data_IF_977837081947
#
_entry.id   IF_977837081947
#
_cell.length_a   1.000
_cell.length_b   1.000
_cell.length_c   1.000
_cell.angle_alpha   90.00
_cell.angle_beta   90.00
_cell.angle_gamma   90.00
#
_symmetry.space_group_name_H-M   'P 1'
#
loop_
_entity.id
_entity.type
_entity.pdbx_description
1 polymer ?
#
# COMPACT_ATOMS: atom_id res chain seq x y z
N UNK A 1 62.40 8.76 23.18
CA UNK A 1 61.42 8.38 24.30
C UNK A 1 60.30 8.71 23.95
N UNK A 2 59.60 7.93 22.70
CA UNK A 2 58.28 8.63 22.28
C UNK A 2 56.70 8.21 23.33
N UNK A 3 56.01 9.39 23.53
CA UNK A 3 54.97 8.48 24.62
C UNK A 3 53.81 9.63 23.18
N UNK A 4 53.43 8.17 22.29
CA UNK A 4 51.97 8.73 21.91
C UNK A 4 50.84 9.38 22.68
N UNK A 5 50.11 10.07 22.38
CA UNK A 5 48.71 10.96 22.88
C UNK A 5 47.74 9.56 22.32
N UNK A 6 47.20 8.98 22.88
CA UNK A 6 46.26 7.97 22.87
C UNK A 6 44.95 9.07 22.40
N UNK A 7 44.49 8.71 21.33
CA UNK A 7 43.54 9.15 21.08
C UNK A 7 42.07 8.20 21.83
N UNK A 8 41.16 8.95 22.93
CA UNK A 8 39.37 8.54 22.90
C UNK A 8 38.56 8.17 21.59
N UNK A 9 38.49 7.47 21.01
CA UNK A 9 37.56 6.61 20.23
C UNK A 9 36.12 6.55 20.88
N UNK A 10 35.10 6.97 20.87
CA UNK A 10 33.93 6.82 21.45
C UNK A 10 33.16 5.74 20.14
N UNK A 11 32.44 4.86 20.98
CA UNK A 11 32.38 3.21 19.97
C UNK A 11 31.01 4.27 19.07
N UNK A 12 31.08 3.52 17.57
CA UNK A 12 30.49 3.22 16.48
C UNK A 12 30.30 1.82 16.58
N UNK A 13 29.64 0.86 17.53
CA UNK A 13 29.17 -0.50 16.83
C UNK A 13 27.90 -0.44 16.48
N UNK A 14 28.40 -0.22 14.64
CA UNK A 14 27.51 -0.76 13.43
C UNK A 14 28.55 -1.64 13.02
N UNK A 15 28.50 -2.80 13.29
CA UNK A 15 28.41 -3.75 12.31
C UNK A 15 26.96 -4.87 12.49
N UNK A 16 26.00 -4.11 11.66
CA UNK A 16 25.12 -4.66 10.98
C UNK A 16 25.54 -6.11 10.58
N UNK A 17 25.02 -7.38 11.38
CA UNK A 17 25.16 -8.51 10.56
C UNK A 17 25.11 -8.94 9.60
N UNK A 18 25.47 -8.34 8.38
CA UNK A 18 25.40 -9.06 6.53
C UNK A 18 25.22 -9.81 6.26
N UNK A 19 24.56 -11.02 7.32
CA UNK A 19 23.96 -12.41 7.21
C UNK A 19 22.55 -12.68 7.73
N UNK A 20 22.38 -11.65 8.45
CA UNK A 20 20.82 -12.22 9.16
C UNK A 20 19.77 -12.68 7.57
N UNK A 21 19.22 -13.91 7.75
CA UNK A 21 17.78 -14.27 7.01
C UNK A 21 16.58 -13.48 7.66
N UNK A 22 15.62 -13.06 7.11
CA UNK A 22 14.22 -12.53 7.14
C UNK A 22 13.51 -13.75 7.71
N UNK A 23 12.92 -14.14 9.07
CA UNK A 23 12.04 -15.39 9.07
C UNK A 23 10.65 -15.00 8.41
N UNK A 24 10.31 -14.17 7.75
CA UNK A 24 9.21 -14.05 7.16
C UNK A 24 9.34 -14.39 5.35
N UNK A 25 10.57 -14.12 4.86
CA UNK A 25 10.65 -14.46 3.16
C UNK A 25 11.86 -15.06 3.18
N UNK A 26 12.61 -15.61 4.06
CA UNK A 26 13.85 -16.38 3.65
C UNK A 26 14.79 -15.51 2.84
N UNK A 27 14.90 -14.09 2.88
CA UNK A 27 16.02 -13.58 2.13
C UNK A 27 17.07 -13.03 3.07
N UNK A 28 17.79 -12.82 2.57
CA UNK A 28 19.21 -12.12 3.63
C UNK A 28 19.47 -10.56 3.06
N UNK A 29 20.02 -9.62 4.11
CA UNK A 29 20.03 -8.27 4.14
C UNK A 29 18.71 -7.45 4.46
N UNK A 30 17.70 -7.80 4.93
CA UNK A 30 17.03 -7.41 5.52
C UNK A 30 16.03 -8.07 6.94
N UNK A 31 15.51 -7.05 8.24
CA UNK A 31 14.96 -7.36 9.01
C UNK A 31 13.37 -7.06 8.78
N UNK A 32 12.58 -7.89 9.95
CA UNK A 32 10.90 -7.80 9.43
C UNK A 32 10.59 -6.16 9.71
N UNK A 33 11.90 -5.63 10.57
CA UNK A 33 11.04 -4.11 10.61
C UNK A 33 11.15 -3.35 9.31
N UNK A 34 11.96 -3.86 8.34
CA UNK A 34 12.79 -3.17 7.50
C UNK A 34 11.91 -3.27 6.12
N UNK A 35 11.00 -4.09 6.73
CA UNK A 35 10.18 -4.64 5.75
C UNK A 35 8.73 -3.27 5.28
N UNK A 36 8.51 -2.97 3.56
CA UNK A 36 7.73 -1.49 3.39
C UNK A 36 6.75 -1.65 4.07
N UNK A 37 6.48 -1.27 5.49
CA UNK A 37 5.17 -0.90 5.82
C UNK A 37 4.04 -0.69 4.61
N UNK A 38 3.23 -1.61 4.24
CA UNK A 38 1.74 -1.18 3.01
C UNK A 38 1.25 -0.48 4.25
N UNK A 39 0.90 1.09 3.35
CA UNK A 39 0.80 1.68 4.09
C UNK A 39 -1.26 1.63 4.35
N UNK A 40 -1.46 2.42 5.59
CA UNK A 40 -2.99 1.91 6.10
C UNK A 40 -4.25 1.38 5.07
N UNK A 41 -4.87 0.46 5.29
CA UNK A 41 -5.82 0.71 3.93
C UNK A 41 -6.47 2.00 3.93
N UNK A 42 -6.32 2.19 2.50
CA UNK A 42 -7.83 3.30 1.83
C UNK A 42 -8.29 2.13 0.69
N UNK A 43 -9.35 2.37 0.56
CA UNK A 43 -9.84 1.05 -0.24
C UNK A 43 -9.23 1.30 -1.87
N UNK A 44 -8.82 1.74 -2.11
CA UNK A 44 -7.72 1.90 -3.45
C UNK A 44 -6.15 1.40 -3.35
N UNK A 45 -6.44 0.46 -3.76
CA UNK A 45 -5.19 -0.91 -3.76
C UNK A 45 -3.82 -0.21 -4.40
N UNK A 46 -2.76 0.22 -3.81
CA UNK A 46 -1.87 0.96 -4.36
C UNK A 46 -1.58 -0.13 -6.00
N UNK A 47 -0.18 0.74 -6.38
CA UNK A 47 -0.22 0.37 -7.65
C UNK A 47 0.50 -1.17 -7.69
N UNK A 48 -0.34 -2.11 -8.50
CA UNK A 48 -0.04 -3.33 -8.30
C UNK A 48 1.61 -3.90 -9.58
N UNK A 49 2.24 -4.83 -8.64
CA UNK A 49 3.76 -4.46 -9.59
C UNK A 49 3.22 -5.45 -10.83
N UNK A 50 2.44 -5.50 -11.27
CA UNK A 50 1.85 -5.90 -12.91
C UNK A 50 0.82 -5.28 -13.50
N UNK A 51 1.16 -4.66 -14.17
CA UNK A 51 0.21 -3.88 -14.95
C UNK A 51 -0.83 -4.81 -15.74
N UNK A 52 -2.62 -4.29 -15.34
CA UNK A 52 -3.34 -5.66 -16.09
C UNK A 52 -2.85 -5.34 -17.33
N UNK A 53 -3.94 -5.47 -17.73
CA UNK A 53 -4.02 -6.07 -19.48
C UNK A 53 -4.75 -3.95 -19.70
N UNK A 54 -3.70 -3.50 -20.46
CA UNK A 54 -4.65 -2.53 -21.84
C UNK A 54 -4.01 -1.15 -20.56
N UNK A 55 -2.68 -1.20 -19.72
CA UNK A 55 -2.09 -0.40 -18.59
C UNK A 55 -2.33 -0.03 -17.74
N UNK A 56 -3.41 -0.27 -17.01
CA UNK A 56 -4.29 -0.31 -15.21
C UNK A 56 -3.34 -1.12 -14.55
N UNK A 57 -2.68 0.51 -13.26
CA UNK A 57 -2.07 -0.41 -12.80
C UNK A 57 -3.00 -0.28 -10.93
N UNK A 58 -3.76 0.70 -11.08
CA UNK A 58 -4.74 0.75 -10.01
C UNK A 58 -6.44 -0.05 -9.88
N UNK A 59 -6.75 -0.16 -8.82
CA UNK A 59 -8.50 -0.51 -8.83
C UNK A 59 -8.93 -0.25 -7.58
N UNK A 60 -10.02 0.27 -7.58
CA UNK A 60 -11.01 0.86 -6.78
C UNK A 60 -12.21 -0.14 -6.69
N UNK A 61 -12.72 -0.84 -5.38
CA UNK A 61 -13.96 -1.44 -5.09
C UNK A 61 -15.15 -0.73 -4.36
N UNK A 62 -16.28 -0.53 -5.23
CA UNK A 62 -17.38 -0.69 -3.92
C UNK A 62 -18.16 -1.54 -3.96
N UNK A 63 -18.40 -1.64 -2.43
CA UNK A 63 -19.02 -2.44 -1.76
C UNK A 63 -20.56 -2.37 -1.24
N UNK A 64 -21.80 -2.95 -1.65
CA UNK A 64 -23.06 -1.94 -1.03
C UNK A 64 -23.07 -3.07 0.07
N UNK A 65 -23.07 -2.54 1.11
CA UNK A 65 -23.42 -3.38 2.55
C UNK A 65 -24.73 -4.23 2.43
N UNK A 66 -25.62 -3.90 2.14
CA UNK A 66 -27.12 -3.95 1.74
C UNK A 66 -27.06 -5.39 1.47
N UNK A 67 -27.02 -5.07 -0.13
CA UNK A 67 -26.67 -6.30 -1.13
C UNK A 67 -25.80 -7.31 -1.25
N UNK A 68 -24.58 -6.95 -0.83
CA UNK A 68 -23.27 -7.55 -0.63
C UNK A 68 -22.62 -7.46 -2.39
N UNK A 69 -23.57 -6.58 -3.45
CA UNK A 69 -22.93 -6.74 -4.47
C UNK A 69 -21.87 -5.57 -4.53
N UNK A 70 -20.89 -6.41 -5.41
CA UNK A 70 -19.09 -5.46 -5.56
C UNK A 70 -19.05 -4.88 -6.57
N UNK A 71 -18.60 -3.81 -7.05
CA UNK A 71 -18.25 -2.64 -8.48
C UNK A 71 -16.73 -3.13 -8.02
N UNK A 72 -16.04 -2.85 -9.09
CA UNK A 72 -14.61 -3.18 -9.96
C UNK A 72 -14.20 -2.34 -10.73
N UNK A 73 -13.88 -1.42 -10.54
CA UNK A 73 -13.45 -0.08 -11.82
C UNK A 73 -11.57 -0.35 -11.74
N UNK A 74 -11.11 -0.65 -13.13
CA UNK A 74 -9.87 -0.74 -13.38
C UNK A 74 -9.36 1.00 -13.51
N UNK A 75 -7.95 1.77 -13.11
CA UNK A 75 -7.93 2.94 -13.03
C UNK A 75 -6.00 3.12 -13.64
N UNK A 76 -5.15 4.04 -14.28
CA UNK A 76 -4.82 3.95 -14.83
C UNK A 76 -3.77 4.54 -13.34
N UNK A 77 -4.22 5.76 -13.06
CA UNK A 77 -3.79 6.71 -11.71
C UNK A 77 -4.64 6.27 -10.47
N UNK A 78 -3.83 7.03 -9.48
CA UNK A 78 -4.68 7.53 -8.49
C UNK A 78 -5.72 8.15 -7.90
N UNK A 79 -5.40 9.31 -8.87
CA UNK A 79 -6.42 10.47 -9.09
C UNK A 79 -7.42 10.33 -9.87
N UNK A 80 -7.52 9.06 -10.69
CA UNK A 80 -8.99 8.31 -11.40
C UNK A 80 -9.91 8.55 -10.25
N UNK A 81 -9.64 7.85 -8.82
CA UNK A 81 -10.65 7.73 -7.85
C UNK A 81 -11.99 8.12 -7.61
N UNK A 82 -11.85 9.87 -7.70
CA UNK A 82 -13.11 10.68 -7.65
C UNK A 82 -13.92 10.23 -8.78
N UNK A 83 -13.05 10.58 -9.96
CA UNK A 83 -13.97 10.48 -11.44
C UNK A 83 -15.13 8.88 -10.93
N UNK A 84 -14.16 7.80 -10.56
CA UNK A 84 -14.73 6.36 -10.86
C UNK A 84 -15.58 6.73 -9.47
N UNK A 85 -15.87 7.57 -8.61
CA UNK A 85 -16.62 7.54 -7.25
C UNK A 85 -17.91 8.04 -7.84
N UNK A 86 -18.03 9.41 -9.11
CA UNK A 86 -19.26 9.86 -9.41
C UNK A 86 -20.27 8.47 -10.11
N UNK A 87 -19.17 7.73 -11.38
CA UNK A 87 -19.44 7.08 -11.82
C UNK A 87 -20.39 6.15 -11.37
N UNK A 88 -19.36 5.46 -10.44
CA UNK A 88 -20.59 4.26 -9.60
C UNK A 88 -21.53 5.16 -8.60
N UNK A 89 -21.59 6.12 -8.69
CA UNK A 89 -22.77 6.36 -7.87
C UNK A 89 -24.29 7.01 -8.52
N UNK A 90 -24.09 7.62 -9.84
CA UNK A 90 -24.61 7.50 -11.03
C UNK A 90 -25.34 6.50 -11.38
N UNK A 91 -24.65 5.29 -11.23
CA UNK A 91 -25.04 3.80 -11.93
C UNK A 91 -25.86 2.94 -10.61
N UNK A 92 -25.19 3.13 -9.12
CA UNK A 92 -25.90 2.67 -8.63
C UNK A 92 -27.55 3.52 -8.19
N UNK A 93 -27.08 4.63 -8.13
CA UNK A 93 -28.82 5.43 -8.02
C UNK A 93 -29.53 5.20 -8.89
N UNK A 94 -29.22 5.16 -10.11
CA UNK A 94 -30.16 4.55 -11.70
C UNK A 94 -30.35 3.55 -11.42
N UNK A 95 -29.97 2.74 -10.98
CA UNK A 95 -30.40 1.33 -10.78
C UNK A 95 -31.17 0.71 -9.54
N UNK A 96 -31.07 1.42 -8.80
CA UNK A 96 -31.67 1.50 -7.26
C UNK A 96 -32.94 2.25 -7.04
N UNK A 97 -33.06 3.50 -7.72
CA UNK A 97 -33.67 4.54 -7.26
C UNK A 97 -33.65 5.15 -6.04
N UNK A 98 -32.41 4.79 -5.30
CA UNK A 98 -32.07 4.70 -3.75
C UNK A 98 -30.58 5.80 -4.18
N UNK A 99 -30.47 6.66 -3.30
CA UNK A 99 -29.62 7.78 -2.97
C UNK A 99 -28.91 6.89 -2.25
N UNK A 100 -27.29 6.94 -2.26
CA UNK A 100 -26.03 6.83 -1.71
C UNK A 100 -26.07 7.92 -0.08
N UNK A 101 -25.97 7.10 0.78
CA UNK A 101 -26.35 8.09 2.48
C UNK A 101 -24.98 8.26 2.73
N UNK A 102 -24.34 7.18 2.86
CA UNK A 102 -22.73 7.23 4.09
C UNK A 102 -21.67 6.37 2.79
N UNK A 103 -20.79 7.05 2.79
CA UNK A 103 -19.29 6.28 2.10
C UNK A 103 -18.72 5.67 3.22
N UNK A 104 -18.16 4.63 3.36
CA UNK A 104 -17.34 3.79 4.42
C UNK A 104 -16.18 3.26 3.80
N UNK A 105 -15.02 3.70 4.18
CA UNK A 105 -13.74 2.68 4.13
C UNK A 105 -12.97 2.36 5.13
N UNK A 106 -12.77 1.14 4.71
CA UNK A 106 -11.61 0.12 5.88
C UNK A 106 -10.22 0.24 6.08
#
# INVERSE_FOLDING_TARGET
MDMDKGKRKMGTQQQSRANDICAHCREKGHWKRDYPKLPPRQDVCGPQITQARGGFSYFITFIDDHSRYGYVYLMRYKSETFVRFKEFRLEVENQTGRKIITLRSN
#
